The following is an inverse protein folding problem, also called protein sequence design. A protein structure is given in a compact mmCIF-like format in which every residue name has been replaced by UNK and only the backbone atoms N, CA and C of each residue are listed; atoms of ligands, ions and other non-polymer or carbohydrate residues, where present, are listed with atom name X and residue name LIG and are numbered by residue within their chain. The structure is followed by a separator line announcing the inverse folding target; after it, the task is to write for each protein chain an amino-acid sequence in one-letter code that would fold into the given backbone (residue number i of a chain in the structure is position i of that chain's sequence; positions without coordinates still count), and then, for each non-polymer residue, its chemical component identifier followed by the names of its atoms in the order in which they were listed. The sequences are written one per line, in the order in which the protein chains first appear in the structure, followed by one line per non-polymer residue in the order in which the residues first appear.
data_IF_227083937215
#
_entry.id   IF_227083937215
#
_cell.length_a   1.000
_cell.length_b   1.000
_cell.length_c   1.000
_cell.angle_alpha   90.00
_cell.angle_beta   90.00
_cell.angle_gamma   90.00
#
_symmetry.space_group_name_H-M   'P 1'
#
loop_
_entity.id
_entity.type
_entity.pdbx_description
1 polymer ?
2 non-polymer ?
3 non-polymer ?
4 non-polymer ?
5 non-polymer ?
6 water ?
#
# COMPACT_ATOMS: atom_id res chain seq x y z
N UNK A 1 16.99 -3.55 6.51
CA UNK A 1 16.51 -3.11 7.83
C UNK A 1 15.10 -2.55 7.77
N UNK A 2 14.84 -1.53 8.58
CA UNK A 2 13.50 -0.92 8.77
C UNK A 2 12.92 -0.43 7.44
N UNK A 3 13.69 0.37 6.68
CA UNK A 3 13.22 0.96 5.39
C UNK A 3 12.86 -0.17 4.41
N UNK A 4 13.70 -1.22 4.33
CA UNK A 4 13.43 -2.36 3.45
C UNK A 4 12.16 -3.09 3.94
N UNK A 5 11.97 -3.20 5.26
CA UNK A 5 10.77 -3.88 5.82
C UNK A 5 9.49 -3.15 5.33
N UNK A 6 9.52 -1.82 5.29
CA UNK A 6 8.37 -1.01 4.78
C UNK A 6 8.06 -1.48 3.34
N UNK A 7 9.09 -1.65 2.52
CA UNK A 7 8.97 -2.10 1.12
C UNK A 7 8.37 -3.52 1.10
N UNK A 8 8.83 -4.43 1.98
CA UNK A 8 8.37 -5.83 1.99
C UNK A 8 6.87 -5.83 2.33
N UNK A 9 6.51 -5.14 3.40
CA UNK A 9 5.11 -5.15 3.90
C UNK A 9 4.19 -4.59 2.80
N UNK A 10 4.58 -3.49 2.20
CA UNK A 10 3.78 -2.80 1.15
C UNK A 10 3.57 -3.71 -0.07
N UNK A 11 4.55 -4.56 -0.40
CA UNK A 11 4.49 -5.47 -1.56
C UNK A 11 3.44 -6.55 -1.38
N UNK A 12 2.93 -6.73 -0.16
CA UNK A 12 1.77 -7.66 0.04
C UNK A 12 0.92 -7.11 1.18
N UNK A 13 0.54 -5.85 1.07
CA UNK A 13 0.13 -5.04 2.26
C UNK A 13 -1.18 -5.61 2.83
N UNK A 14 -2.14 -5.91 1.95
CA UNK A 14 -3.45 -6.51 2.31
C UNK A 14 -3.23 -7.77 3.17
N UNK A 15 -2.44 -8.72 2.70
CA UNK A 15 -2.20 -10.00 3.41
C UNK A 15 -1.43 -9.73 4.72
N UNK A 16 -0.41 -8.87 4.74
CA UNK A 16 0.41 -8.64 5.96
C UNK A 16 -0.45 -7.91 6.98
N UNK A 17 -1.24 -6.95 6.49
CA UNK A 17 -2.16 -6.15 7.32
C UNK A 17 -3.11 -7.08 8.04
N UNK A 18 -3.76 -7.95 7.28
CA UNK A 18 -4.77 -8.90 7.83
C UNK A 18 -4.08 -9.84 8.84
N UNK A 19 -2.95 -10.43 8.45
CA UNK A 19 -2.39 -11.51 9.29
C UNK A 19 -1.83 -10.92 10.58
N UNK A 20 -1.23 -9.74 10.51
CA UNK A 20 -0.62 -9.10 11.73
C UNK A 20 -1.77 -8.66 12.62
N UNK A 21 -2.80 -8.08 12.03
CA UNK A 21 -3.97 -7.57 12.76
C UNK A 21 -4.71 -8.74 13.44
N UNK A 22 -4.87 -9.86 12.75
CA UNK A 22 -5.43 -11.10 13.35
C UNK A 22 -4.52 -11.58 14.50
N UNK A 23 -3.20 -11.55 14.33
CA UNK A 23 -2.27 -11.95 15.42
C UNK A 23 -2.56 -11.07 16.64
N UNK A 24 -2.78 -9.78 16.41
CA UNK A 24 -3.05 -8.77 17.46
C UNK A 24 -4.40 -9.08 18.13
N UNK A 25 -5.46 -9.30 17.37
CA UNK A 25 -6.81 -9.57 17.94
C UNK A 25 -6.80 -10.91 18.69
N UNK A 26 -6.05 -11.91 18.21
CA UNK A 26 -6.00 -13.27 18.86
C UNK A 26 -5.14 -13.21 20.12
N UNK A 27 -4.04 -12.47 20.09
CA UNK A 27 -3.18 -12.30 21.27
C UNK A 27 -3.94 -11.47 22.32
N UNK A 28 -4.76 -10.51 21.92
CA UNK A 28 -5.49 -9.58 22.85
C UNK A 28 -6.98 -9.54 22.52
N UNK A 29 -7.75 -10.59 22.89
CA UNK A 29 -9.13 -10.70 22.42
C UNK A 29 -10.02 -9.49 22.76
N UNK A 30 -9.75 -8.79 23.85
CA UNK A 30 -10.58 -7.61 24.26
C UNK A 30 -10.51 -6.52 23.18
N UNK A 31 -9.48 -6.53 22.34
CA UNK A 31 -9.33 -5.48 21.27
C UNK A 31 -10.52 -5.51 20.31
N UNK A 32 -11.22 -6.65 20.15
CA UNK A 32 -12.35 -6.76 19.17
C UNK A 32 -13.51 -5.86 19.59
N UNK A 33 -13.65 -5.61 20.89
CA UNK A 33 -14.69 -4.70 21.42
C UNK A 33 -14.69 -3.35 20.70
N UNK A 34 -13.54 -2.87 20.23
CA UNK A 34 -13.45 -1.51 19.64
C UNK A 34 -13.95 -1.54 18.20
N UNK A 35 -14.24 -2.71 17.63
CA UNK A 35 -14.57 -2.89 16.18
C UNK A 35 -15.97 -3.54 16.06
N UNK A 36 -16.90 -2.83 15.41
CA UNK A 36 -18.31 -3.31 15.26
C UNK A 36 -18.30 -4.67 14.56
N UNK A 37 -18.83 -5.69 15.22
CA UNK A 37 -19.16 -7.01 14.65
C UNK A 37 -17.92 -7.91 14.54
N UNK A 38 -16.79 -7.60 15.18
CA UNK A 38 -15.60 -8.49 15.08
C UNK A 38 -15.75 -9.61 16.12
N UNK A 39 -16.38 -9.32 17.26
CA UNK A 39 -16.53 -10.29 18.39
C UNK A 39 -17.19 -11.57 17.86
N UNK A 40 -16.69 -12.74 18.28
CA UNK A 40 -17.31 -14.05 18.01
C UNK A 40 -17.07 -14.54 16.59
N UNK A 41 -16.17 -13.92 15.84
CA UNK A 41 -15.86 -14.39 14.47
C UNK A 41 -14.44 -14.96 14.43
N UNK A 42 -14.28 -16.03 13.66
CA UNK A 42 -12.99 -16.74 13.40
C UNK A 42 -12.17 -15.86 12.45
N UNK A 43 -10.91 -16.20 12.26
CA UNK A 43 -10.01 -15.48 11.32
C UNK A 43 -10.66 -15.44 9.92
N UNK A 44 -11.19 -16.58 9.46
CA UNK A 44 -11.74 -16.71 8.08
C UNK A 44 -13.03 -15.90 7.93
N UNK A 45 -13.84 -15.84 8.99
CA UNK A 45 -15.09 -15.02 9.00
C UNK A 45 -14.69 -13.54 8.88
N UNK A 46 -13.69 -13.11 9.64
CA UNK A 46 -13.23 -11.70 9.58
C UNK A 46 -12.78 -11.36 8.17
N UNK A 47 -12.04 -12.27 7.53
CA UNK A 47 -11.50 -12.06 6.15
C UNK A 47 -12.63 -11.91 5.13
N UNK A 48 -13.82 -12.43 5.44
CA UNK A 48 -15.02 -12.32 4.57
C UNK A 48 -15.64 -10.91 4.68
N UNK A 49 -15.32 -10.15 5.73
CA UNK A 49 -16.02 -8.89 6.08
C UNK A 49 -15.32 -7.73 5.39
N UNK A 50 -16.01 -7.13 4.43
CA UNK A 50 -15.47 -6.06 3.56
C UNK A 50 -14.68 -5.05 4.40
N UNK A 51 -15.28 -4.52 5.46
CA UNK A 51 -14.69 -3.41 6.25
C UNK A 51 -13.45 -3.89 7.00
N UNK A 52 -13.40 -5.17 7.38
CA UNK A 52 -12.22 -5.74 8.06
C UNK A 52 -11.03 -5.62 7.13
N UNK A 53 -11.14 -6.11 5.89
CA UNK A 53 -10.02 -6.07 4.95
C UNK A 53 -9.68 -4.64 4.62
N UNK A 54 -10.69 -3.82 4.34
CA UNK A 54 -10.52 -2.41 3.91
C UNK A 54 -9.91 -1.61 5.07
N UNK A 55 -10.54 -1.64 6.24
CA UNK A 55 -10.07 -0.83 7.40
C UNK A 55 -8.66 -1.29 7.82
N UNK A 56 -8.39 -2.59 7.91
CA UNK A 56 -7.06 -3.06 8.38
C UNK A 56 -5.99 -2.61 7.39
N UNK A 57 -6.25 -2.70 6.09
CA UNK A 57 -5.28 -2.23 5.07
C UNK A 57 -5.03 -0.72 5.26
N UNK A 58 -6.06 0.06 5.57
CA UNK A 58 -5.93 1.54 5.74
C UNK A 58 -5.13 1.87 6.99
N UNK A 59 -5.33 1.09 8.07
CA UNK A 59 -4.50 1.20 9.31
C UNK A 59 -3.03 0.99 8.95
N UNK A 60 -2.71 -0.10 8.27
CA UNK A 60 -1.33 -0.47 7.92
C UNK A 60 -0.77 0.51 6.89
N UNK A 61 -1.62 0.95 5.93
CA UNK A 61 -1.28 2.00 4.92
C UNK A 61 -0.71 3.22 5.66
N UNK A 62 -1.42 3.71 6.71
CA UNK A 62 -1.07 4.89 7.53
C UNK A 62 0.19 4.59 8.34
N UNK A 63 0.24 3.42 9.01
CA UNK A 63 1.44 2.94 9.75
C UNK A 63 2.67 3.04 8.85
N UNK A 64 2.57 2.58 7.59
CA UNK A 64 3.73 2.52 6.68
C UNK A 64 4.16 3.95 6.27
N UNK A 65 3.20 4.87 6.11
CA UNK A 65 3.50 6.29 5.78
C UNK A 65 4.28 6.91 6.94
N UNK A 66 3.79 6.73 8.18
CA UNK A 66 4.46 7.31 9.37
C UNK A 66 5.87 6.70 9.48
N UNK A 67 5.96 5.39 9.32
CA UNK A 67 7.23 4.64 9.38
C UNK A 67 8.20 5.24 8.35
N UNK A 68 7.70 5.50 7.14
CA UNK A 68 8.53 5.95 5.98
C UNK A 68 9.05 7.37 6.24
N UNK A 69 8.30 8.19 6.96
CA UNK A 69 8.70 9.59 7.23
C UNK A 69 9.50 9.68 8.53
N UNK A 70 9.64 8.57 9.29
CA UNK A 70 10.42 8.47 10.53
C UNK A 70 11.92 8.61 10.22
N UNK A 71 12.70 9.13 11.16
CA UNK A 71 14.19 9.06 11.15
C UNK A 71 14.64 8.15 12.31
N UNK A 72 15.49 7.16 12.03
CA UNK A 72 16.03 6.23 13.05
C UNK A 72 14.88 5.72 13.94
N UNK A 73 13.75 5.39 13.32
CA UNK A 73 12.55 4.78 13.96
C UNK A 73 11.87 5.76 14.92
N UNK A 74 12.08 7.06 14.72
CA UNK A 74 11.38 8.14 15.46
C UNK A 74 10.45 8.84 14.49
N UNK A 75 9.12 8.74 14.70
CA UNK A 75 8.18 9.35 13.79
C UNK A 75 8.16 10.88 14.01
N UNK A 76 7.71 11.62 13.00
CA UNK A 76 7.44 13.08 13.05
C UNK A 76 6.38 13.37 14.11
N UNK A 77 6.68 14.28 15.02
CA UNK A 77 5.69 14.78 16.00
C UNK A 77 4.45 15.26 15.23
N UNK A 78 4.62 15.91 14.09
CA UNK A 78 3.49 16.42 13.26
C UNK A 78 2.62 15.24 12.80
N UNK A 79 3.20 14.07 12.46
CA UNK A 79 2.42 12.85 12.13
C UNK A 79 1.66 12.34 13.35
N UNK A 80 2.28 12.30 14.54
CA UNK A 80 1.60 11.91 15.79
C UNK A 80 0.35 12.79 15.97
N UNK A 81 0.49 14.11 15.83
CA UNK A 81 -0.65 15.05 16.06
C UNK A 81 -1.75 14.85 15.01
N UNK A 82 -1.41 14.70 13.73
CA UNK A 82 -2.43 14.47 12.67
C UNK A 82 -3.19 13.19 12.98
N UNK A 83 -2.53 12.22 13.62
CA UNK A 83 -3.14 10.93 14.04
C UNK A 83 -4.11 11.18 15.20
N UNK A 84 -3.68 11.90 16.23
CA UNK A 84 -4.51 12.15 17.44
C UNK A 84 -5.79 12.90 17.03
N UNK A 85 -5.73 13.73 15.99
CA UNK A 85 -6.82 14.66 15.58
C UNK A 85 -7.63 14.07 14.40
N UNK A 86 -7.30 12.87 13.92
CA UNK A 86 -8.06 12.21 12.82
C UNK A 86 -9.55 12.20 13.17
N UNK A 87 -10.39 12.59 12.20
CA UNK A 87 -11.86 12.60 12.34
C UNK A 87 -12.32 11.16 12.61
N UNK A 88 -13.29 10.98 13.51
CA UNK A 88 -13.61 9.64 14.08
C UNK A 88 -12.29 9.22 14.72
N UNK A 89 -12.19 8.15 15.51
CA UNK A 89 -10.89 7.75 16.12
C UNK A 89 -10.54 8.62 17.34
N UNK A 90 -11.51 9.34 17.90
CA UNK A 90 -11.30 10.09 19.16
C UNK A 90 -11.01 9.11 20.31
N UNK A 91 -11.53 7.88 20.24
CA UNK A 91 -11.40 6.85 21.29
C UNK A 91 -10.08 6.10 21.26
N UNK A 92 -9.18 6.38 20.30
CA UNK A 92 -7.87 5.68 20.22
C UNK A 92 -7.06 5.92 21.51
N UNK A 93 -6.38 4.89 22.02
CA UNK A 93 -5.47 4.95 23.19
C UNK A 93 -4.10 4.36 22.82
N UNK A 94 -3.05 4.81 23.49
CA UNK A 94 -1.65 4.40 23.25
C UNK A 94 -1.44 2.95 23.69
N UNK A 95 -2.12 2.49 24.74
CA UNK A 95 -2.00 1.11 25.22
C UNK A 95 -2.35 0.11 24.13
N UNK A 96 -3.39 0.41 23.35
CA UNK A 96 -3.86 -0.48 22.25
C UNK A 96 -2.83 -0.45 21.12
N UNK A 97 -2.12 0.67 20.96
CA UNK A 97 -0.96 0.76 20.04
C UNK A 97 0.21 -0.01 20.66
N UNK A 98 0.46 0.08 21.98
CA UNK A 98 1.49 -0.78 22.63
C UNK A 98 1.25 -2.23 22.18
N UNK A 99 -0.01 -2.67 22.19
CA UNK A 99 -0.31 -4.09 21.98
C UNK A 99 -0.19 -4.44 20.49
N UNK A 100 -0.68 -3.57 19.61
CA UNK A 100 -0.55 -3.79 18.15
C UNK A 100 0.92 -4.04 17.80
N UNK A 101 1.85 -3.26 18.37
CA UNK A 101 3.29 -3.38 18.01
C UNK A 101 3.93 -4.61 18.66
N UNK A 102 3.47 -5.02 19.86
CA UNK A 102 3.95 -6.27 20.49
C UNK A 102 3.61 -7.42 19.53
N UNK A 103 2.37 -7.45 19.04
CA UNK A 103 1.89 -8.47 18.09
C UNK A 103 2.71 -8.39 16.80
N UNK A 104 2.94 -7.20 16.26
CA UNK A 104 3.75 -7.01 15.03
C UNK A 104 5.16 -7.58 15.22
N UNK A 105 5.81 -7.25 16.33
CA UNK A 105 7.20 -7.71 16.58
C UNK A 105 7.23 -9.25 16.67
N UNK A 106 6.31 -9.82 17.46
CA UNK A 106 6.08 -11.29 17.60
C UNK A 106 6.02 -11.91 16.19
N UNK A 107 5.15 -11.36 15.34
CA UNK A 107 4.90 -11.87 13.96
C UNK A 107 6.21 -11.87 13.17
N UNK A 108 6.95 -10.76 13.21
CA UNK A 108 8.23 -10.61 12.46
C UNK A 108 9.27 -11.63 12.95
N UNK A 109 9.39 -11.81 14.27
CA UNK A 109 10.35 -12.79 14.87
C UNK A 109 10.02 -14.22 14.45
N UNK A 110 8.74 -14.57 14.31
CA UNK A 110 8.27 -15.92 13.91
C UNK A 110 8.35 -16.11 12.40
N UNK A 111 8.46 -15.02 11.61
CA UNK A 111 8.58 -15.07 10.14
C UNK A 111 9.92 -15.70 9.76
N UNK A 112 10.02 -16.28 8.57
CA UNK A 112 11.33 -16.79 8.14
C UNK A 112 12.17 -15.69 7.50
N UNK A 113 11.67 -14.46 7.50
CA UNK A 113 12.28 -13.34 6.74
C UNK A 113 13.13 -12.46 7.67
N UNK A 114 14.12 -11.78 7.10
CA UNK A 114 15.08 -10.91 7.83
C UNK A 114 14.47 -9.54 8.12
N UNK A 115 13.28 -9.52 8.73
CA UNK A 115 12.68 -8.28 9.26
C UNK A 115 13.58 -7.77 10.38
N UNK A 116 13.67 -6.45 10.52
CA UNK A 116 14.47 -5.82 11.59
C UNK A 116 13.53 -5.67 12.77
N UNK A 117 13.21 -6.78 13.43
CA UNK A 117 12.18 -6.84 14.49
C UNK A 117 12.53 -5.86 15.62
N UNK A 118 13.81 -5.68 15.91
CA UNK A 118 14.23 -4.76 17.00
C UNK A 118 13.89 -3.32 16.63
N UNK A 119 14.04 -2.95 15.35
CA UNK A 119 13.72 -1.60 14.84
C UNK A 119 12.21 -1.34 14.94
N UNK A 120 11.37 -2.35 14.66
CA UNK A 120 9.89 -2.17 14.73
C UNK A 120 9.45 -2.00 16.19
N UNK A 121 10.14 -2.69 17.10
CA UNK A 121 9.92 -2.61 18.57
C UNK A 121 10.26 -1.18 19.00
N UNK A 122 11.42 -0.68 18.59
CA UNK A 122 11.84 0.74 18.83
C UNK A 122 10.77 1.69 18.28
N UNK A 123 10.41 1.52 17.00
CA UNK A 123 9.39 2.37 16.32
C UNK A 123 8.07 2.35 17.08
N UNK A 124 7.61 1.17 17.52
CA UNK A 124 6.38 1.09 18.32
C UNK A 124 6.46 1.93 19.58
N UNK A 125 7.54 1.79 20.36
CA UNK A 125 7.70 2.53 21.63
C UNK A 125 7.77 4.02 21.31
N UNK A 126 8.44 4.40 20.21
CA UNK A 126 8.61 5.82 19.81
C UNK A 126 7.28 6.43 19.32
N UNK A 127 6.47 5.67 18.56
CA UNK A 127 5.11 6.12 18.13
C UNK A 127 4.24 6.28 19.37
N UNK A 128 4.29 5.34 20.31
CA UNK A 128 3.44 5.43 21.55
C UNK A 128 3.83 6.69 22.32
N UNK A 129 5.11 6.88 22.60
CA UNK A 129 5.67 8.10 23.25
C UNK A 129 5.15 9.34 22.54
N UNK A 130 5.27 9.37 21.21
CA UNK A 130 4.92 10.54 20.37
C UNK A 130 3.41 10.81 20.41
N UNK A 131 2.59 9.76 20.35
CA UNK A 131 1.11 9.91 20.45
C UNK A 131 0.76 10.48 21.83
N UNK A 132 1.41 9.98 22.89
CA UNK A 132 1.22 10.47 24.28
C UNK A 132 1.57 11.96 24.33
N UNK A 133 2.77 12.32 23.84
CA UNK A 133 3.24 13.73 23.75
C UNK A 133 2.23 14.57 22.95
N UNK A 134 1.57 13.98 21.95
CA UNK A 134 0.63 14.71 21.06
C UNK A 134 -0.78 14.76 21.66
N UNK A 135 -1.00 14.17 22.85
CA UNK A 135 -2.24 14.26 23.64
C UNK A 135 -3.17 13.06 23.48
N UNK A 136 -2.69 11.92 23.00
CA UNK A 136 -3.53 10.71 22.97
C UNK A 136 -3.57 10.17 24.40
N UNK A 137 -4.76 9.71 24.84
CA UNK A 137 -4.99 9.05 26.15
C UNK A 137 -4.33 7.66 26.12
N UNK B 1 1.15 18.20 -4.85
CA UNK B 1 1.68 17.75 -6.15
C UNK B 1 1.86 16.24 -6.20
N UNK B 2 2.85 15.82 -6.99
CA UNK B 2 3.20 14.41 -7.27
C UNK B 2 3.38 13.62 -5.96
N UNK B 3 4.18 14.13 -5.04
CA UNK B 3 4.49 13.40 -3.77
C UNK B 3 3.22 13.23 -2.93
N UNK B 4 2.37 14.27 -2.83
CA UNK B 4 1.07 14.17 -2.14
C UNK B 4 0.15 13.18 -2.86
N UNK B 5 0.16 13.15 -4.19
CA UNK B 5 -0.70 12.22 -4.96
C UNK B 5 -0.37 10.77 -4.58
N UNK B 6 0.92 10.47 -4.38
CA UNK B 6 1.38 9.13 -3.91
C UNK B 6 0.69 8.81 -2.56
N UNK B 7 0.69 9.75 -1.62
CA UNK B 7 0.04 9.59 -0.31
C UNK B 7 -1.47 9.38 -0.49
N UNK B 8 -2.13 10.18 -1.33
CA UNK B 8 -3.59 10.10 -1.60
C UNK B 8 -3.91 8.69 -2.13
N UNK B 9 -3.21 8.24 -3.17
CA UNK B 9 -3.49 6.95 -3.85
C UNK B 9 -3.29 5.79 -2.86
N UNK B 10 -2.19 5.80 -2.13
CA UNK B 10 -1.86 4.77 -1.12
C UNK B 10 -2.95 4.71 -0.04
N UNK B 11 -3.53 5.86 0.31
CA UNK B 11 -4.59 5.98 1.34
C UNK B 11 -5.85 5.20 0.96
N UNK B 12 -5.99 4.81 -0.31
CA UNK B 12 -7.12 3.93 -0.68
C UNK B 12 -6.67 3.07 -1.87
N UNK B 13 -5.52 2.44 -1.72
CA UNK B 13 -4.73 1.94 -2.87
C UNK B 13 -5.52 0.89 -3.64
N UNK B 14 -6.16 -0.04 -2.92
CA UNK B 14 -6.98 -1.14 -3.51
C UNK B 14 -8.01 -0.55 -4.47
N UNK B 15 -8.83 0.39 -4.01
CA UNK B 15 -9.94 0.96 -4.81
C UNK B 15 -9.37 1.85 -5.94
N UNK B 16 -8.30 2.63 -5.73
CA UNK B 16 -7.72 3.48 -6.79
C UNK B 16 -7.09 2.57 -7.84
N UNK B 17 -6.41 1.51 -7.37
CA UNK B 17 -5.74 0.52 -8.23
C UNK B 17 -6.80 -0.11 -9.15
N UNK B 18 -7.86 -0.64 -8.56
CA UNK B 18 -8.96 -1.28 -9.32
C UNK B 18 -9.59 -0.28 -10.31
N UNK B 19 -9.93 0.91 -9.85
CA UNK B 19 -10.73 1.82 -10.70
C UNK B 19 -9.86 2.32 -11.86
N UNK B 20 -8.59 2.62 -11.60
CA UNK B 20 -7.69 3.14 -12.66
C UNK B 20 -7.42 2.01 -13.64
N UNK B 21 -7.21 0.81 -13.13
CA UNK B 21 -6.90 -0.36 -13.99
C UNK B 21 -8.11 -0.71 -14.86
N UNK B 22 -9.32 -0.62 -14.31
CA UNK B 22 -10.58 -0.85 -15.09
C UNK B 22 -10.70 0.26 -16.15
N UNK B 23 -10.31 1.51 -15.82
CA UNK B 23 -10.35 2.61 -16.81
C UNK B 23 -9.44 2.23 -17.99
N UNK B 24 -8.26 1.70 -17.67
CA UNK B 24 -7.25 1.26 -18.65
C UNK B 24 -7.82 0.12 -19.49
N UNK B 25 -8.40 -0.90 -18.85
CA UNK B 25 -8.88 -2.10 -19.59
C UNK B 25 -10.09 -1.71 -20.45
N UNK B 26 -10.91 -0.77 -19.99
CA UNK B 26 -12.10 -0.30 -20.77
C UNK B 26 -11.65 0.63 -21.90
N UNK B 27 -10.68 1.49 -21.65
CA UNK B 27 -10.15 2.39 -22.71
C UNK B 27 -9.44 1.54 -23.77
N UNK B 28 -8.74 0.48 -23.41
CA UNK B 28 -7.95 -0.37 -24.37
C UNK B 28 -8.32 -1.83 -24.20
N UNK B 29 -9.49 -2.26 -24.72
CA UNK B 29 -9.99 -3.61 -24.46
C UNK B 29 -8.99 -4.73 -24.79
N UNK B 30 -8.09 -4.50 -25.74
CA UNK B 30 -7.06 -5.50 -26.16
C UNK B 30 -6.14 -5.84 -24.98
N UNK B 31 -6.02 -4.97 -23.98
CA UNK B 31 -5.08 -5.23 -22.85
C UNK B 31 -5.50 -6.45 -22.04
N UNK B 32 -6.79 -6.85 -22.05
CA UNK B 32 -7.30 -7.97 -21.23
C UNK B 32 -6.67 -9.30 -21.70
N UNK B 33 -6.30 -9.38 -22.98
CA UNK B 33 -5.71 -10.59 -23.59
C UNK B 33 -4.42 -11.02 -22.84
N UNK B 34 -3.74 -10.11 -22.15
CA UNK B 34 -2.50 -10.42 -21.40
C UNK B 34 -2.80 -11.00 -20.02
N UNK B 35 -4.07 -10.99 -19.58
CA UNK B 35 -4.47 -11.45 -18.23
C UNK B 35 -5.42 -12.66 -18.34
N UNK B 36 -5.00 -13.79 -17.75
CA UNK B 36 -5.80 -15.05 -17.68
C UNK B 36 -7.22 -14.74 -17.17
N UNK B 37 -8.23 -14.96 -18.02
CA UNK B 37 -9.67 -15.00 -17.63
C UNK B 37 -10.25 -13.60 -17.44
N UNK B 38 -9.62 -12.52 -17.92
CA UNK B 38 -10.21 -11.16 -17.81
C UNK B 38 -11.20 -10.93 -18.97
N UNK B 39 -10.97 -11.55 -20.12
CA UNK B 39 -11.81 -11.32 -21.35
C UNK B 39 -13.28 -11.68 -21.03
N UNK B 40 -14.21 -10.87 -21.52
CA UNK B 40 -15.66 -11.13 -21.46
C UNK B 40 -16.24 -10.92 -20.06
N UNK B 41 -15.53 -10.22 -19.17
CA UNK B 41 -16.06 -9.95 -17.81
C UNK B 41 -16.31 -8.45 -17.65
N UNK B 42 -17.37 -8.13 -16.92
CA UNK B 42 -17.79 -6.75 -16.57
C UNK B 42 -16.86 -6.27 -15.45
N UNK B 43 -16.89 -4.98 -15.14
CA UNK B 43 -16.07 -4.41 -14.04
C UNK B 43 -16.38 -5.18 -12.75
N UNK B 44 -17.66 -5.50 -12.51
CA UNK B 44 -18.07 -6.15 -11.25
C UNK B 44 -17.70 -7.66 -11.25
N UNK B 45 -17.59 -8.31 -12.40
CA UNK B 45 -17.13 -9.72 -12.44
C UNK B 45 -15.62 -9.76 -12.20
N UNK B 46 -14.91 -8.70 -12.61
CA UNK B 46 -13.45 -8.59 -12.34
C UNK B 46 -13.22 -8.34 -10.85
N UNK B 47 -13.98 -7.43 -10.24
CA UNK B 47 -13.85 -7.10 -8.80
C UNK B 47 -13.95 -8.39 -7.96
N UNK B 48 -14.76 -9.33 -8.39
CA UNK B 48 -15.08 -10.55 -7.61
C UNK B 48 -13.97 -11.59 -7.74
N UNK B 49 -13.01 -11.37 -8.64
CA UNK B 49 -11.90 -12.32 -8.93
C UNK B 49 -10.72 -11.96 -8.03
N UNK B 50 -10.34 -12.92 -7.16
CA UNK B 50 -9.28 -12.74 -6.15
C UNK B 50 -8.02 -12.15 -6.80
N UNK B 51 -7.55 -12.73 -7.88
CA UNK B 51 -6.24 -12.37 -8.45
C UNK B 51 -6.32 -11.00 -9.12
N UNK B 52 -7.48 -10.62 -9.63
CA UNK B 52 -7.71 -9.25 -10.17
C UNK B 52 -7.42 -8.23 -9.06
N UNK B 53 -8.06 -8.36 -7.91
CA UNK B 53 -7.83 -7.43 -6.80
C UNK B 53 -6.39 -7.45 -6.34
N UNK B 54 -5.84 -8.63 -6.11
CA UNK B 54 -4.51 -8.81 -5.50
C UNK B 54 -3.44 -8.35 -6.51
N UNK B 55 -3.50 -8.80 -7.76
CA UNK B 55 -2.51 -8.42 -8.80
C UNK B 55 -2.56 -6.91 -9.09
N UNK B 56 -3.74 -6.32 -9.24
CA UNK B 56 -3.84 -4.88 -9.60
C UNK B 56 -3.25 -4.04 -8.47
N UNK B 57 -3.57 -4.37 -7.21
CA UNK B 57 -2.99 -3.65 -6.04
C UNK B 57 -1.46 -3.76 -6.07
N UNK B 58 -0.92 -4.95 -6.41
CA UNK B 58 0.54 -5.19 -6.41
C UNK B 58 1.22 -4.39 -7.52
N UNK B 59 0.57 -4.28 -8.69
CA UNK B 59 1.04 -3.41 -9.80
C UNK B 59 1.15 -1.97 -9.31
N UNK B 60 0.09 -1.45 -8.69
CA UNK B 60 0.02 -0.03 -8.25
C UNK B 60 0.95 0.17 -7.06
N UNK B 61 1.09 -0.84 -6.21
CA UNK B 61 2.05 -0.71 -5.08
C UNK B 61 3.46 -0.50 -5.65
N UNK B 62 3.87 -1.31 -6.64
CA UNK B 62 5.19 -1.20 -7.32
C UNK B 62 5.28 0.18 -7.96
N UNK B 63 4.24 0.59 -8.69
CA UNK B 63 4.15 1.92 -9.34
C UNK B 63 4.44 3.01 -8.28
N UNK B 64 3.82 2.91 -7.10
CA UNK B 64 3.94 3.96 -6.05
C UNK B 64 5.36 3.98 -5.46
N UNK B 65 5.98 2.81 -5.31
CA UNK B 65 7.41 2.69 -4.88
C UNK B 65 8.31 3.42 -5.87
N UNK B 66 8.18 3.13 -7.16
CA UNK B 66 9.06 3.71 -8.21
C UNK B 66 8.83 5.23 -8.21
N UNK B 67 7.57 5.63 -8.11
CA UNK B 67 7.15 7.04 -8.07
C UNK B 67 7.80 7.71 -6.87
N UNK B 68 7.75 7.09 -5.68
CA UNK B 68 8.27 7.70 -4.43
C UNK B 68 9.79 7.84 -4.49
N UNK B 69 10.48 6.97 -5.23
CA UNK B 69 11.95 7.02 -5.34
C UNK B 69 12.40 7.91 -6.52
N UNK B 70 11.45 8.41 -7.33
CA UNK B 70 11.72 9.28 -8.48
C UNK B 70 12.13 10.67 -7.96
N UNK B 71 12.92 11.39 -8.74
CA UNK B 71 13.21 12.84 -8.53
C UNK B 71 12.61 13.61 -9.70
N UNK B 72 11.80 14.63 -9.42
CA UNK B 72 11.19 15.48 -10.47
C UNK B 72 10.54 14.58 -11.54
N UNK B 73 9.84 13.54 -11.10
CA UNK B 73 9.07 12.58 -11.95
C UNK B 73 9.99 11.80 -12.89
N UNK B 74 11.25 11.64 -12.51
CA UNK B 74 12.22 10.78 -13.25
C UNK B 74 12.55 9.59 -12.35
N UNK B 75 12.14 8.37 -12.76
CA UNK B 75 12.41 7.21 -11.94
C UNK B 75 13.89 6.83 -12.02
N UNK B 76 14.36 6.09 -11.02
CA UNK B 76 15.71 5.46 -10.97
C UNK B 76 15.84 4.46 -12.11
N UNK B 77 16.85 4.62 -12.95
CA UNK B 77 17.30 3.60 -13.94
C UNK B 77 17.39 2.22 -13.24
N UNK B 78 17.93 2.16 -12.03
CA UNK B 78 18.04 0.90 -11.25
C UNK B 78 16.65 0.26 -11.01
N UNK B 79 15.61 1.07 -10.77
CA UNK B 79 14.21 0.60 -10.65
C UNK B 79 13.68 0.07 -11.98
N UNK B 80 13.94 0.79 -13.07
CA UNK B 80 13.57 0.35 -14.44
C UNK B 80 14.18 -1.03 -14.75
N UNK B 81 15.46 -1.23 -14.44
CA UNK B 81 16.14 -2.52 -14.73
C UNK B 81 15.52 -3.64 -13.88
N UNK B 82 15.29 -3.41 -12.59
CA UNK B 82 14.61 -4.38 -11.68
C UNK B 82 13.27 -4.79 -12.27
N UNK B 83 12.50 -3.83 -12.79
CA UNK B 83 11.18 -4.08 -13.43
C UNK B 83 11.39 -5.00 -14.64
N UNK B 84 12.34 -4.66 -15.51
CA UNK B 84 12.55 -5.40 -16.79
C UNK B 84 12.92 -6.87 -16.51
N UNK B 85 13.62 -7.13 -15.40
CA UNK B 85 14.17 -8.47 -15.05
C UNK B 85 13.28 -9.16 -14.01
N UNK B 86 12.08 -8.62 -13.73
CA UNK B 86 11.10 -9.29 -12.84
C UNK B 86 10.78 -10.68 -13.39
N UNK B 87 10.91 -11.69 -12.56
CA UNK B 87 10.53 -13.09 -12.90
C UNK B 87 9.04 -13.10 -13.27
N UNK B 88 8.70 -13.81 -14.35
CA UNK B 88 7.33 -14.11 -14.85
C UNK B 88 6.76 -12.90 -15.60
N UNK B 89 7.57 -11.85 -15.83
CA UNK B 89 7.13 -10.58 -16.47
C UNK B 89 7.95 -10.31 -17.73
N UNK B 90 8.48 -11.36 -18.38
CA UNK B 90 9.31 -11.25 -19.60
C UNK B 90 8.57 -10.57 -20.76
N UNK B 91 7.24 -10.72 -20.83
CA UNK B 91 6.42 -10.27 -21.97
C UNK B 91 5.94 -8.83 -21.85
N UNK B 92 6.25 -8.12 -20.77
CA UNK B 92 5.81 -6.70 -20.59
C UNK B 92 6.38 -5.87 -21.75
N UNK B 93 5.62 -4.89 -22.26
CA UNK B 93 6.07 -3.94 -23.32
C UNK B 93 5.77 -2.52 -22.85
N UNK B 94 6.55 -1.56 -23.34
CA UNK B 94 6.48 -0.13 -22.94
C UNK B 94 5.18 0.47 -23.47
N UNK B 95 4.72 0.06 -24.65
CA UNK B 95 3.46 0.56 -25.26
C UNK B 95 2.29 0.37 -24.31
N UNK B 96 2.27 -0.77 -23.62
CA UNK B 96 1.20 -1.16 -22.66
C UNK B 96 1.30 -0.26 -21.43
N UNK B 97 2.52 0.05 -20.96
CA UNK B 97 2.74 1.00 -19.84
C UNK B 97 2.30 2.39 -20.29
N UNK B 98 2.57 2.76 -21.54
CA UNK B 98 2.16 4.07 -22.11
C UNK B 98 0.65 4.23 -21.99
N UNK B 99 -0.10 3.19 -22.36
CA UNK B 99 -1.58 3.22 -22.30
C UNK B 99 -2.06 3.26 -20.84
N UNK B 100 -1.42 2.51 -19.95
CA UNK B 100 -1.79 2.54 -18.51
C UNK B 100 -1.73 3.98 -17.99
N UNK B 101 -0.68 4.74 -18.35
CA UNK B 101 -0.51 6.13 -17.85
C UNK B 101 -1.45 7.11 -18.58
N UNK B 102 -1.82 6.86 -19.84
CA UNK B 102 -2.84 7.67 -20.55
C UNK B 102 -4.13 7.56 -19.73
N UNK B 103 -4.51 6.33 -19.36
CA UNK B 103 -5.72 6.04 -18.57
C UNK B 103 -5.60 6.67 -17.17
N UNK B 104 -4.45 6.56 -16.51
CA UNK B 104 -4.23 7.16 -15.16
C UNK B 104 -4.43 8.68 -15.21
N UNK B 105 -3.82 9.34 -16.19
CA UNK B 105 -3.91 10.81 -16.32
C UNK B 105 -5.38 11.21 -16.58
N UNK B 106 -6.06 10.55 -17.51
CA UNK B 106 -7.48 10.83 -17.81
C UNK B 106 -8.31 10.65 -16.54
N UNK B 107 -8.05 9.61 -15.75
CA UNK B 107 -8.78 9.37 -14.48
C UNK B 107 -8.56 10.58 -13.55
N UNK B 108 -7.32 11.03 -13.38
CA UNK B 108 -6.99 12.13 -12.45
C UNK B 108 -7.65 13.42 -12.93
N UNK B 109 -7.66 13.65 -14.25
CA UNK B 109 -8.30 14.86 -14.84
C UNK B 109 -9.81 14.88 -14.58
N UNK B 110 -10.47 13.72 -14.58
CA UNK B 110 -11.92 13.54 -14.36
C UNK B 110 -12.26 13.52 -12.85
N UNK B 111 -11.28 13.45 -11.94
CA UNK B 111 -11.52 13.31 -10.48
C UNK B 111 -11.87 14.67 -9.87
N UNK B 112 -12.51 14.68 -8.71
CA UNK B 112 -12.79 15.97 -8.05
C UNK B 112 -11.54 16.59 -7.44
N UNK B 113 -10.42 15.86 -7.43
CA UNK B 113 -9.27 16.16 -6.54
C UNK B 113 -8.14 16.87 -7.30
N UNK B 114 -7.30 17.60 -6.55
CA UNK B 114 -6.15 18.37 -7.10
C UNK B 114 -4.95 17.45 -7.37
N UNK B 115 -5.17 16.36 -8.12
CA UNK B 115 -4.06 15.49 -8.58
C UNK B 115 -3.18 16.34 -9.50
N UNK B 116 -1.88 16.16 -9.46
CA UNK B 116 -0.95 16.87 -10.37
C UNK B 116 -0.87 16.03 -11.64
N UNK B 117 -1.93 16.06 -12.45
CA UNK B 117 -2.12 15.16 -13.61
C UNK B 117 -0.97 15.35 -14.61
N UNK B 118 -0.48 16.57 -14.76
CA UNK B 118 0.68 16.92 -15.63
C UNK B 118 1.90 16.10 -15.21
N UNK B 119 2.15 16.05 -13.91
CA UNK B 119 3.34 15.38 -13.31
C UNK B 119 3.23 13.87 -13.56
N UNK B 120 2.05 13.28 -13.46
CA UNK B 120 1.87 11.82 -13.71
C UNK B 120 2.09 11.51 -15.20
N UNK B 121 1.72 12.45 -16.07
CA UNK B 121 1.90 12.35 -17.54
C UNK B 121 3.41 12.33 -17.79
N UNK B 122 4.14 13.26 -17.16
CA UNK B 122 5.61 13.32 -17.33
C UNK B 122 6.23 12.04 -16.76
N UNK B 123 5.78 11.62 -15.57
CA UNK B 123 6.27 10.39 -14.91
C UNK B 123 6.03 9.17 -15.81
N UNK B 124 4.85 9.06 -16.41
CA UNK B 124 4.59 7.97 -17.37
C UNK B 124 5.57 8.00 -18.54
N UNK B 125 5.76 9.15 -19.18
CA UNK B 125 6.67 9.24 -20.35
C UNK B 125 8.09 8.87 -19.90
N UNK B 126 8.48 9.31 -18.69
CA UNK B 126 9.84 9.13 -18.14
C UNK B 126 10.05 7.65 -17.75
N UNK B 127 9.02 6.98 -17.23
CA UNK B 127 9.10 5.53 -16.89
C UNK B 127 9.24 4.73 -18.18
N UNK B 128 8.42 5.04 -19.18
CA UNK B 128 8.44 4.32 -20.50
C UNK B 128 9.86 4.44 -21.10
N UNK B 129 10.36 5.66 -21.20
CA UNK B 129 11.73 5.91 -21.73
C UNK B 129 12.75 5.08 -20.93
N UNK B 130 12.66 5.15 -19.60
CA UNK B 130 13.60 4.43 -18.70
C UNK B 130 13.52 2.92 -18.96
N UNK B 131 12.29 2.38 -19.07
CA UNK B 131 12.08 0.94 -19.31
C UNK B 131 12.70 0.54 -20.64
N UNK B 132 12.49 1.38 -21.66
CA UNK B 132 13.09 1.23 -23.01
C UNK B 132 14.62 1.22 -22.89
N UNK B 133 15.20 2.24 -22.24
CA UNK B 133 16.67 2.32 -21.99
C UNK B 133 17.15 1.08 -21.23
N UNK B 134 16.32 0.52 -20.35
CA UNK B 134 16.69 -0.66 -19.53
C UNK B 134 16.42 -1.97 -20.28
N UNK B 135 15.95 -1.89 -21.53
CA UNK B 135 15.86 -3.02 -22.49
C UNK B 135 14.50 -3.70 -22.50
N UNK B 136 13.41 -3.03 -22.15
CA UNK B 136 12.04 -3.55 -22.36
C UNK B 136 11.65 -3.28 -23.81
N UNK B 137 11.07 -4.28 -24.49
CA UNK B 137 10.49 -4.16 -25.86
C UNK B 137 9.33 -3.18 -25.83
X LIG C 1 -13.30 3.44 12.83
X LIG C 1 -13.12 3.89 11.47
X LIG C 1 -14.23 4.33 10.59
X LIG C 1 -15.73 4.26 10.91
X LIG C 1 -16.72 4.03 9.74
X LIG C 1 -16.40 2.80 8.90
X LIG C 1 -16.55 1.65 9.38
X LIG C 1 -16.04 2.98 7.72
X LIG C 1 -13.57 4.80 9.36
X LIG C 1 -14.18 5.28 8.05
X LIG C 1 -12.12 4.57 9.60
X LIG C 1 -11.82 4.19 10.96
X LIG C 1 -11.09 4.95 8.63
X LIG C 1 -9.65 4.90 8.91
X LIG C 1 -8.80 5.40 7.93
X LIG C 1 -7.56 5.24 8.53
X LIG C 1 -6.32 5.64 7.76
X LIG C 1 -7.79 4.63 9.86
X LIG C 1 -9.10 4.42 10.03
X LIG C 1 -6.74 4.31 10.84
X LIG C 1 -6.99 3.68 12.14
X LIG C 1 -5.92 3.32 12.95
X LIG C 1 -6.53 2.70 14.01
X LIG C 1 -5.72 2.14 15.12
X LIG C 1 -7.94 2.73 13.74
X LIG C 1 -8.19 3.34 12.57
X LIG C 1 -8.94 2.23 14.64
X LIG C 1 -10.36 2.39 14.49
X LIG C 1 -11.28 1.96 15.55
X LIG C 1 -10.99 1.32 16.86
X LIG C 1 -12.59 2.34 15.01
X LIG C 1 -13.98 2.16 15.57
X LIG C 1 -14.66 1.02 14.81
X LIG C 1 -16.12 0.94 15.17
X LIG C 1 -16.55 -0.13 15.65
X LIG C 1 -16.85 1.96 14.97
X LIG C 1 -12.25 2.93 13.72
X LIG C 1 -10.95 2.96 13.45
X LIG C 1 -10.04 3.67 11.72
X LIG D 1 -7.49 2.22 20.85
X LIG D 1 -6.96 1.52 19.80
X LIG D 1 -5.71 1.88 19.31
X LIG D 1 -5.16 1.17 18.25
X LIG D 1 -5.85 0.11 17.72
X LIG D 1 -7.08 -0.26 18.19
X LIG D 1 -7.65 0.45 19.25
X LIG D 1 -5.07 -0.84 16.27
X LIG E 1 12.69 -8.15 4.91
X LIG E 1 12.05 -6.89 4.83
X LIG E 1 13.86 -8.28 3.99
X LIG E 1 13.46 -8.18 2.61
X LIG F 1 -13.49 -1.72 10.58
X LIG F 1 -14.17 -2.93 10.37
X LIG F 1 -14.28 -0.60 11.11
X LIG F 1 -14.22 0.50 10.23
X LIG G 1 -13.95 -14.07 19.88
X LIG G 1 -13.09 -14.16 21.04
X LIG G 1 -13.15 -13.91 18.71
X LIG G 1 -14.76 -15.29 19.79
X LIG G 1 -14.80 -12.90 20.02
X LIG H 1 1.52 -12.11 -14.14
X LIG H 1 1.85 -12.15 -12.74
X LIG H 1 1.82 -13.40 -11.95
X LIG H 1 1.38 -14.76 -12.48
X LIG H 1 1.01 -15.78 -11.38
X LIG H 1 -0.29 -15.47 -10.64
X LIG H 1 -1.22 -16.28 -10.80
X LIG H 1 -0.45 -14.46 -9.91
X LIG H 1 2.27 -13.02 -10.58
X LIG H 1 2.37 -13.84 -9.30
X LIG H 1 2.48 -11.56 -10.68
X LIG H 1 2.42 -11.04 -12.04
X LIG H 1 2.96 -10.78 -9.55
X LIG H 1 3.28 -9.37 -9.68
X LIG H 1 3.84 -8.77 -8.58
X LIG H 1 4.08 -7.49 -9.03
X LIG H 1 4.70 -6.50 -8.07
X LIG H 1 3.62 -7.43 -10.43
X LIG H 1 3.11 -8.61 -10.78
X LIG H 1 3.71 -6.25 -11.30
X LIG H 1 3.17 -6.20 -12.68
X LIG H 1 3.19 -5.01 -13.39
X LIG H 1 2.56 -5.31 -14.56
X LIG H 1 2.41 -4.23 -15.59
X LIG H 1 2.21 -6.70 -14.47
X LIG H 1 2.58 -7.20 -13.28
X LIG H 1 1.57 -7.45 -15.53
X LIG H 1 1.37 -8.88 -15.53
X LIG H 1 0.86 -9.58 -16.72
X LIG H 1 0.47 -8.99 -18.02
X LIG H 1 0.86 -10.98 -16.29
X LIG H 1 0.42 -12.22 -17.01
X LIG H 1 -0.85 -12.72 -16.29
X LIG H 1 -1.30 -14.11 -16.70
X LIG H 1 -2.48 -14.42 -16.42
X LIG H 1 -0.48 -14.88 -17.27
X LIG H 1 1.37 -10.91 -14.93
X LIG H 1 1.69 -9.67 -14.52
X LIG H 1 2.36 -9.14 -12.63
X LIG I 1 -4.40 16.09 -3.03
X LIG I 1 -4.56 15.42 -1.77
X LIG I 1 -4.42 15.14 -4.21
X LIG I 1 -3.43 14.13 -4.17
X LIG J 1 -11.93 -13.03 -4.54
X LIG J 1 -12.70 -12.12 -3.80
X LIG J 1 -12.67 -14.24 -4.96
X LIG J 1 -12.43 -14.73 -6.24
X LIG K 1 2.77 -5.54 -21.36
X LIG K 1 2.08 -4.91 -20.37
X LIG K 1 0.81 -5.36 -20.01
X LIG K 1 0.12 -4.71 -18.99
X LIG K 1 0.68 -3.63 -18.36
X LIG K 1 1.93 -3.16 -18.71
X LIG K 1 2.63 -3.81 -19.72
X LIG K 1 -0.28 -2.74 -16.98
X LIG L 1 4.46 -12.19 -18.79
X LIG L 1 5.54 -11.71 -19.55
X LIG L 1 3.36 -11.19 -18.64
X LIG L 1 3.24 -10.29 -19.75
X LIG M 1 -2.66 -12.18 -13.15
X LIG M 1 -1.89 -12.75 -12.11
X LIG M 1 -3.59 -11.18 -12.60
X LIG M 1 -4.97 -11.54 -12.50
X LIG N 1 -15.13 -7.93 -23.05
X LIG N 1 -14.26 -7.31 -22.07
X LIG N 1 -14.62 -9.25 -23.38
X LIG N 1 -15.18 -7.09 -24.23
X LIG N 1 -16.48 -8.09 -22.56
#
# INVERSE_FOLDING_TARGET
GFKQDIATLRGDLRTYAQDIFLAFLNKYPDEKRNFKNYVGKSDQELKSMAKFGDHTEKVFNLMMEVADRATDCVPLASDASTLVQMKQHSGLTTGNFEKLFVALVEYMRASGQSFDSQSWDRFGKNLVSALSSAGMK
GFKQDIATLRGDLRTYAQDIFLAFLNKYPDEKRNFKNYVGKSDQELKSMAKFGDHTEKVFNLMMEVADRATDCVPLASDASTLVQMKQHSGLTTGNFEKLFVALVEYMRASGQSFDSQSWDRFGKNLVSALSSAGMK
FDE CHA C1A C2A CAA CBA CGA O1A O2A C3A CMA C4A NA CHB C1B C2B C3B CME C4B NB CHC C1C C2C C3C CMF C4C NC CHD C1D C2D CMD C3D CAD CBD CGD O1D O2D C4D ND FE
BML O1 C1 C2 C3 C4 C5 C6 BR4
EDO C1 O1 C2 O2
EDO C1 O1 C2 O2
SO4 S O1 O2 O3 O4
FDE CHA C1A C2A CAA CBA CGA O1A O2A C3A CMA C4A NA CHB C1B C2B C3B CME C4B NB CHC C1C C2C C3C CMF C4C NC CHD C1D C2D CMD C3D CAD CBD CGD O1D O2D C4D ND FE
EDO C1 O1 C2 O2
EDO C1 O1 C2 O2
BML O1 C1 C2 C3 C4 C5 C6 BR4
EDO C1 O1 C2 O2
EDO C1 O1 C2 O2
SO4 S O1 O2 O3 O4
#
